data_IF_618450129851
#
_entry.id   IF_618450129851
#
_cell.length_a   1.000
_cell.length_b   1.000
_cell.length_c   1.000
_cell.angle_alpha   90.00
_cell.angle_beta   90.00
_cell.angle_gamma   90.00
#
_symmetry.space_group_name_H-M   'P 1'
#
loop_
_entity.id
_entity.type
_entity.pdbx_description
1 polymer ?
#
# COMPACT_ATOMS: atom_id res chain seq x y z
N UNK A 1 18.77 5.05 27.57
CA UNK A 1 17.69 4.54 26.82
C UNK A 1 16.20 4.91 26.96
N UNK A 2 15.64 5.76 25.92
CA UNK A 2 14.46 6.33 26.64
C UNK A 2 13.06 5.55 26.81
N UNK A 3 12.47 5.76 27.71
CA UNK A 3 10.81 4.39 27.64
C UNK A 3 10.00 4.50 26.42
N UNK A 4 10.03 5.56 26.07
CA UNK A 4 9.65 6.11 24.88
C UNK A 4 9.98 5.48 23.18
N UNK A 5 11.50 5.14 23.35
CA UNK A 5 11.62 5.01 22.30
C UNK A 5 11.90 3.38 22.17
N UNK A 6 12.36 2.84 23.47
CA UNK A 6 11.53 1.21 24.15
C UNK A 6 10.51 0.74 23.52
N UNK A 7 9.36 1.42 23.90
CA UNK A 7 7.80 1.39 23.14
C UNK A 7 7.77 1.03 21.48
N UNK A 8 7.87 2.43 20.91
CA UNK A 8 8.06 2.33 19.62
C UNK A 8 9.13 1.47 18.86
N UNK A 9 10.10 1.15 19.60
CA UNK A 9 10.89 -0.15 19.22
C UNK A 9 10.00 -1.68 19.29
N UNK A 10 9.40 -1.64 20.35
CA UNK A 10 8.52 -3.12 20.49
C UNK A 10 7.18 -3.25 19.47
N UNK A 11 6.48 -2.04 19.80
CA UNK A 11 5.75 -1.92 18.85
C UNK A 11 5.66 -2.88 17.34
N UNK A 12 6.78 -1.81 16.92
CA UNK A 12 7.41 -2.01 15.37
C UNK A 12 7.81 -3.88 15.43
N UNK A 13 8.72 -4.08 16.49
CA UNK A 13 8.47 -5.76 16.21
C UNK A 13 8.22 -6.49 16.55
N UNK A 14 6.85 -6.33 17.62
CA UNK A 14 5.38 -7.07 17.76
C UNK A 14 4.69 -6.76 15.64
N UNK A 15 4.31 -5.81 15.16
CA UNK A 15 3.91 -5.89 14.21
C UNK A 15 4.94 -6.68 12.79
N UNK A 16 5.99 -6.44 13.01
CA UNK A 16 6.76 -7.39 12.01
C UNK A 16 6.45 -8.75 12.26
N UNK A 17 6.20 -9.18 13.45
CA UNK A 17 6.19 -10.79 13.78
C UNK A 17 4.41 -10.82 13.32
N UNK A 18 3.72 -9.83 13.39
CA UNK A 18 2.29 -10.46 12.76
C UNK A 18 1.99 -10.49 11.85
N UNK A 19 2.93 -9.46 10.81
CA UNK A 19 3.01 -9.44 9.41
C UNK A 19 3.69 -11.23 8.85
N UNK A 20 4.90 -11.66 9.50
CA UNK A 20 5.23 -12.93 9.57
C UNK A 20 4.37 -14.07 9.65
N UNK A 21 3.69 -13.93 10.45
CA UNK A 21 2.51 -15.36 10.95
C UNK A 21 1.33 -15.26 10.04
N UNK A 22 0.75 -14.05 9.31
CA UNK A 22 -0.52 -13.68 8.55
C UNK A 22 0.01 -13.84 7.27
N UNK A 23 0.81 -13.49 6.80
CA UNK A 23 2.22 -14.08 5.39
C UNK A 23 1.09 -13.66 4.17
N UNK A 24 0.33 -13.15 3.79
CA UNK A 24 -0.42 -12.68 2.83
C UNK A 24 1.03 -12.10 1.87
N UNK A 25 0.58 -11.75 0.58
CA UNK A 25 1.15 -11.44 -0.17
C UNK A 25 1.12 -9.30 0.17
N UNK A 26 0.56 -8.45 0.44
CA UNK A 26 0.15 -7.46 1.73
C UNK A 26 1.49 -7.34 2.89
N UNK A 27 1.42 -8.36 3.31
CA UNK A 27 2.20 -8.41 4.63
C UNK A 27 3.37 -8.73 4.34
N UNK A 28 3.98 -9.77 3.64
CA UNK A 28 5.28 -9.94 3.04
C UNK A 28 5.37 -8.38 2.39
N UNK A 29 5.04 -7.66 1.67
CA UNK A 29 5.66 -6.08 1.23
C UNK A 29 5.86 -5.47 2.45
N UNK A 30 4.95 -4.86 3.06
CA UNK A 30 5.08 -4.66 4.12
C UNK A 30 6.02 -4.46 5.12
N UNK A 31 6.33 -5.97 5.39
CA UNK A 31 7.83 -6.41 5.74
C UNK A 31 9.10 -6.20 5.50
N UNK A 32 9.27 -6.15 4.00
CA UNK A 32 9.98 -6.07 2.94
C UNK A 32 10.62 -4.93 2.74
N UNK A 33 9.63 -3.82 2.93
CA UNK A 33 9.55 -2.34 2.41
C UNK A 33 9.68 -1.68 4.08
N UNK A 34 9.47 -2.68 5.80
CA UNK A 34 9.77 -1.84 6.68
C UNK A 34 8.94 -0.99 7.26
N UNK A 35 7.64 -1.49 6.46
CA UNK A 35 6.33 -0.29 6.81
C UNK A 35 6.55 -0.36 7.73
N UNK A 36 5.74 0.76 9.05
CA UNK A 36 5.58 0.63 10.40
C UNK A 36 4.18 0.52 10.48
N UNK A 37 3.31 0.09 11.59
CA UNK A 37 1.90 -0.02 11.77
C UNK A 37 0.62 1.09 11.19
N UNK A 38 1.85 2.15 11.99
CA UNK A 38 0.72 3.56 11.76
C UNK A 38 1.16 4.10 10.09
N UNK A 39 2.39 3.62 9.72
CA UNK A 39 2.23 4.06 7.68
C UNK A 39 1.24 2.96 7.14
N UNK A 40 1.11 2.08 7.55
CA UNK A 40 0.32 0.85 6.99
C UNK A 40 -1.37 1.48 7.32
N UNK A 41 -1.53 1.79 8.40
CA UNK A 41 -3.01 2.47 8.73
C UNK A 41 -3.01 4.00 7.60
N UNK A 42 -2.45 4.42 7.59
CA UNK A 42 -2.20 5.69 6.93
C UNK A 42 -2.04 5.40 5.36
N UNK A 43 -1.90 4.33 5.28
CA UNK A 43 -1.85 3.79 3.62
C UNK A 43 -3.08 3.29 3.47
N UNK A 44 -3.89 2.52 4.53
CA UNK A 44 -4.94 2.00 4.33
C UNK A 44 -6.48 3.47 4.12
N UNK A 45 -5.97 4.58 4.81
CA UNK A 45 -7.01 5.40 5.29
C UNK A 45 -6.64 6.07 3.42
N UNK A 46 -5.88 6.30 3.20
CA UNK A 46 -5.60 6.50 1.74
C UNK A 46 -5.97 6.08 0.36
N UNK A 47 -6.32 4.80 0.53
CA UNK A 47 -7.04 3.78 -0.22
C UNK A 47 -8.51 4.05 -0.18
N UNK A 48 -8.80 3.96 1.12
CA UNK A 48 -10.48 4.44 1.34
C UNK A 48 -10.87 6.16 0.50
N UNK A 49 -9.75 6.84 0.81
CA UNK A 49 -9.73 8.28 0.26
C UNK A 49 -10.00 8.43 -1.08
N UNK A 50 -9.17 7.41 -1.63
CA UNK A 50 -9.01 7.14 -3.14
C UNK A 50 -10.75 6.71 -3.78
N UNK A 51 -11.12 5.54 -3.32
CA UNK A 51 -11.81 5.07 -3.39
C UNK A 51 -13.20 6.09 -3.38
N UNK A 52 -13.02 7.19 -2.20
CA UNK A 52 -14.42 7.80 -2.41
C UNK A 52 -14.00 8.73 -3.20
N UNK A 53 -13.21 8.99 -3.35
CA UNK A 53 -12.67 10.38 -4.85
C UNK A 53 -12.89 9.81 -5.91
N UNK A 54 -13.06 8.63 -6.67
CA UNK A 54 -13.51 7.51 -7.75
C UNK A 54 -14.94 7.61 -7.91
N UNK A 55 -15.44 7.37 -6.63
CA UNK A 55 -17.34 7.20 -6.38
C UNK A 55 -17.52 8.63 -6.86
N UNK A 56 -17.22 9.68 -6.32
CA UNK A 56 -17.35 10.77 -6.95
C UNK A 56 -17.33 11.51 -8.25
N UNK A 57 -16.52 10.80 -8.89
CA UNK A 57 -15.99 10.82 -10.18
C UNK A 57 -14.81 11.71 -10.34
N UNK A 58 -14.11 11.49 -9.17
CA UNK A 58 -12.69 12.99 -9.56
C UNK A 58 -11.49 11.94 -10.10
N UNK A 59 -11.13 12.66 -10.81
CA UNK A 59 -9.85 11.68 -11.65
C UNK A 59 -8.39 12.07 -10.63
N UNK A 60 -8.45 10.81 -10.36
CA UNK A 60 -6.95 10.51 -9.99
C UNK A 60 -6.19 9.80 -10.68
N UNK A 61 -4.63 10.11 -10.68
CA UNK A 61 -3.76 9.36 -11.37
C UNK A 61 -3.06 8.86 -10.43
N UNK A 62 -2.02 8.02 -11.71
CA UNK A 62 -1.17 6.99 -10.34
C UNK A 62 0.07 7.94 -10.19
N UNK A 63 0.46 9.28 -10.68
CA UNK A 63 1.34 10.03 -9.93
C UNK A 63 1.03 10.75 -8.81
N UNK A 64 -0.10 11.25 -8.62
CA UNK A 64 -1.07 11.69 -7.57
C UNK A 64 -0.71 10.93 -6.31
N UNK A 65 -0.83 9.36 -6.83
CA UNK A 65 -1.01 8.48 -5.37
C UNK A 65 -0.23 8.17 -5.10
N UNK A 66 1.36 7.79 -6.22
CA UNK A 66 3.09 7.95 -5.68
C UNK A 66 2.76 8.49 -4.57
N UNK A 67 2.68 10.17 -5.60
CA UNK A 67 3.09 11.40 -4.32
C UNK A 67 3.02 11.24 -2.89
N UNK A 68 1.39 11.15 -2.77
CA UNK A 68 0.47 10.57 -1.65
C UNK A 68 1.25 9.44 -0.99
N UNK A 69 1.73 8.12 -1.29
CA UNK A 69 2.23 7.29 -0.98
C UNK A 69 3.86 7.79 -0.07
N UNK A 70 4.57 8.67 -0.46
CA UNK A 70 6.12 9.17 -0.49
C UNK A 70 5.91 9.92 0.73
N UNK A 71 4.79 10.57 1.24
CA UNK A 71 4.33 11.45 2.14
C UNK A 71 4.15 10.44 3.30
N UNK A 72 3.50 9.39 3.02
CA UNK A 72 3.33 8.81 4.49
C UNK A 72 4.59 7.72 4.44
N UNK A 73 5.21 7.09 3.30
CA UNK A 73 6.40 6.32 3.67
C UNK A 73 7.94 7.13 2.87
N UNK A 74 8.62 8.17 3.52
CA UNK A 74 9.45 8.77 3.61
C UNK A 74 10.43 8.39 3.11
N UNK A 75 10.51 7.13 3.80
CA UNK A 75 12.15 5.87 3.67
C UNK A 75 12.00 5.62 2.28
N UNK A 76 10.69 5.68 1.65
CA UNK A 76 10.68 4.80 0.28
C UNK A 76 10.42 5.71 -0.98
N UNK A 77 10.17 7.42 -0.38
CA UNK A 77 10.37 8.53 -1.50
C UNK A 77 10.91 7.96 -2.43
N UNK A 78 10.71 8.47 -3.96
CA UNK A 78 10.75 8.09 -5.71
C UNK A 78 10.74 6.32 -5.48
N UNK A 79 10.14 5.42 -4.78
CA UNK A 79 10.53 4.41 -5.51
C UNK A 79 9.24 3.94 -5.89
N UNK A 80 8.66 4.47 -7.20
CA UNK A 80 7.39 3.73 -7.39
C UNK A 80 7.24 2.42 -7.73
N UNK A 81 8.04 1.44 -7.80
CA UNK A 81 7.65 -0.11 -7.85
C UNK A 81 7.31 -0.48 -6.53
N UNK A 82 7.33 0.04 -4.96
CA UNK A 82 6.70 0.22 -3.93
C UNK A 82 5.36 0.61 -4.43
N UNK A 83 5.41 2.01 -4.32
CA UNK A 83 3.73 2.36 -4.86
C UNK A 83 2.86 1.50 -5.41
N UNK A 84 3.78 1.00 -6.98
CA UNK A 84 2.72 0.23 -7.52
C UNK A 84 2.28 -1.53 -7.23
N UNK A 85 4.06 -1.80 -6.30
CA UNK A 85 3.62 -3.35 -5.55
C UNK A 85 2.31 -3.07 -4.63
N UNK A 86 2.02 -1.59 -3.74
CA UNK A 86 1.27 -1.57 -2.87
C UNK A 86 -0.12 -1.91 -3.21
N UNK A 87 -0.64 -1.19 -4.58
CA UNK A 87 -1.73 -1.13 -5.08
C UNK A 87 -2.34 -2.90 -5.56
N UNK A 88 -1.05 -3.23 -6.08
CA UNK A 88 -0.95 -4.78 -6.53
C UNK A 88 -1.64 -5.67 -5.38
N UNK A 89 -0.95 -5.83 -4.44
CA UNK A 89 -0.85 -6.67 -3.37
C UNK A 89 -2.44 -5.95 -2.69
N UNK A 90 -2.48 -5.09 -2.25
CA UNK A 90 -4.23 -4.30 -2.15
C UNK A 90 -5.24 -5.56 -2.55
N UNK A 91 -4.78 -5.36 -4.22
CA UNK A 91 -6.11 -6.16 -5.10
C UNK A 91 -6.19 -7.39 -4.99
N UNK A 92 -4.70 -8.23 -4.77
CA UNK A 92 -4.57 -9.63 -4.68
C UNK A 92 -5.21 -9.95 -3.21
N UNK A 93 -5.56 -8.94 -2.46
CA UNK A 93 -5.93 -9.59 -1.17
C UNK A 93 -7.33 -9.21 -1.45
N UNK A 94 -7.95 -9.44 -2.26
CA UNK A 94 -9.47 -8.41 -2.29
C UNK A 94 -10.07 -7.46 -1.82
N UNK A 95 -8.93 -6.25 -1.89
CA UNK A 95 -9.24 -4.67 -1.37
C UNK A 95 -8.64 -3.72 -2.18
N UNK A 96 -10.05 -2.87 -2.47
CA UNK A 96 -9.89 -1.98 -3.41
C UNK A 96 -9.57 -2.19 -4.79
N UNK A 97 -10.32 -3.13 -5.25
CA UNK A 97 -9.66 -3.63 -6.50
C UNK A 97 -10.22 -2.14 -7.34
N UNK A 98 -11.07 -1.64 -7.53
CA UNK A 98 -11.44 -0.43 -8.19
C UNK A 98 -10.88 0.28 -8.24
N UNK A 99 -9.93 0.58 -7.44
CA UNK A 99 -8.31 1.75 -6.80
C UNK A 99 -7.33 1.29 -7.56
N UNK A 100 -7.17 -0.07 -7.56
CA UNK A 100 -5.58 -0.94 -8.45
C UNK A 100 -6.19 -0.69 -10.19
N UNK A 101 -7.28 -0.98 -10.68
CA UNK A 101 -8.11 -0.85 -11.90
C UNK A 101 -8.29 0.40 -12.31
N UNK A 102 -8.76 1.81 -11.64
CA UNK A 102 -8.66 2.79 -12.13
C UNK A 102 -6.92 3.53 -12.19
N UNK A 103 -6.18 3.40 -11.48
CA UNK A 103 -4.40 3.70 -11.28
C UNK A 103 -3.33 2.86 -12.32
N UNK A 104 -4.13 1.64 -12.66
CA UNK A 104 -3.25 1.31 -13.26
C UNK A 104 -3.84 -0.09 -14.01
N UNK A 105 -5.16 -0.42 -14.63
CA UNK A 105 -5.28 -0.69 -15.26
C UNK A 105 -5.22 -0.66 -16.62
N UNK A 106 -5.23 0.26 -17.15
CA UNK A 106 -5.28 1.09 -18.73
C UNK A 106 -3.36 0.83 -18.93
N UNK A 107 -2.12 0.73 -18.36
CA UNK A 107 -0.85 0.06 -18.62
C UNK A 107 -0.90 -1.42 -18.63
N UNK A 108 -0.12 -1.12 -19.78
CA UNK A 108 0.26 -2.81 -21.10
C UNK A 108 0.73 -3.72 -20.09
N UNK A 109 1.72 -3.36 -19.10
CA UNK A 109 1.87 -4.47 -18.02
C UNK A 109 1.21 -5.29 -16.98
N UNK A 110 0.05 -4.54 -16.83
CA UNK A 110 -1.10 -5.01 -15.93
C UNK A 110 -2.56 -5.47 -16.60
N UNK A 111 -2.74 -5.13 -18.15
CA UNK A 111 -3.51 -5.78 -18.59
C UNK A 111 -3.55 -7.29 -18.70
N UNK A 112 -2.58 -8.26 -18.97
CA UNK A 112 -2.35 -9.36 -18.70
C UNK A 112 -2.58 -10.20 -17.63
N UNK A 113 -2.03 -9.00 -16.44
CA UNK A 113 -2.12 -9.72 -15.30
C UNK A 113 -3.80 -9.56 -14.75
N UNK A 114 -4.47 -8.40 -15.28
CA UNK A 114 -6.48 -8.54 -15.17
C UNK A 114 -6.86 -9.42 -15.89
N UNK A 115 -6.20 -9.80 -16.98
CA UNK A 115 -7.25 -10.68 -18.02
C UNK A 115 -7.54 -12.10 -17.65
N UNK A 116 -6.16 -13.00 -16.48
CA UNK A 116 -5.81 -13.89 -15.96
C UNK A 116 -6.91 -14.23 -14.76
N UNK A 117 -7.53 -13.09 -13.94
CA UNK A 117 -8.46 -13.35 -13.11
C UNK A 117 -10.15 -13.83 -13.27
N UNK A 118 -10.27 -13.01 -14.77
CA UNK A 118 -11.37 -13.50 -15.04
C UNK A 118 -11.85 -14.78 -15.24
#
# INVERSE_FOLDING_TARGET
MNRLEDKERLDFLEFRQELLFSNSSIDRLLFEYRVTKIQYEQIMDLFDSIRERIGNGETVNHHSYENEVYKIVPQHNHDYHFAESLAQCFHENDRWDEVFVHLYGELPKFQHYLSKQD
#
